data_IF_260095784451
#
_entry.id   IF_260095784451
#
_cell.length_a   1.000
_cell.length_b   1.000
_cell.length_c   1.000
_cell.angle_alpha   90.00
_cell.angle_beta   90.00
_cell.angle_gamma   90.00
#
_symmetry.space_group_name_H-M   'P 1'
#
loop_
_entity.id
_entity.type
_entity.pdbx_description
1 polymer ?
#
# COMPACT_ATOMS: atom_id res chain seq x y z
N UNK A 1 -7.55 -21.25 2.30
CA UNK A 1 -9.34 -20.71 2.24
C UNK A 1 -9.87 -20.66 0.62
N UNK A 2 -10.92 -21.08 0.69
CA UNK A 2 -11.75 -21.00 -0.74
C UNK A 2 -12.04 -19.79 -1.00
N UNK A 3 -11.62 -18.44 -2.36
CA UNK A 3 -12.57 -17.96 -2.47
C UNK A 3 -12.22 -18.03 -4.36
N UNK A 4 -13.49 -16.57 -4.35
CA UNK A 4 -13.97 -16.38 -5.77
C UNK A 4 -13.08 -15.58 -6.86
N UNK A 5 -12.24 -15.97 -7.33
CA UNK A 5 -11.39 -15.12 -8.28
C UNK A 5 -12.61 -14.96 -9.15
N UNK A 6 -12.59 -13.94 -9.78
CA UNK A 6 -12.74 -13.32 -10.82
C UNK A 6 -11.67 -12.53 -11.74
N UNK A 7 -12.12 -13.18 -13.42
CA UNK A 7 -11.48 -12.92 -14.33
C UNK A 7 -12.26 -11.93 -15.60
N UNK A 8 -11.74 -10.94 -16.43
CA UNK A 8 -11.66 -10.36 -17.37
C UNK A 8 -11.13 -10.80 -18.80
N UNK A 9 -11.75 -11.31 -19.75
CA UNK A 9 -11.40 -12.20 -20.56
C UNK A 9 -10.90 -11.24 -21.72
N UNK A 10 -10.05 -11.26 -22.59
CA UNK A 10 -9.28 -10.92 -23.80
C UNK A 10 -9.17 -11.80 -25.00
N UNK A 11 -10.06 -12.22 -25.62
CA UNK A 11 -10.03 -12.87 -26.58
C UNK A 11 -9.62 -14.35 -26.07
N UNK A 12 -8.36 -14.45 -26.41
CA UNK A 12 -7.80 -16.16 -25.97
C UNK A 12 -6.88 -15.87 -24.27
N UNK A 13 -6.89 -14.21 -23.85
CA UNK A 13 -6.13 -14.33 -22.52
C UNK A 13 -7.02 -13.74 -21.63
N UNK A 14 -7.08 -14.00 -20.31
CA UNK A 14 -7.79 -13.31 -19.03
C UNK A 14 -6.88 -12.65 -18.27
N UNK A 15 -7.36 -11.60 -17.91
CA UNK A 15 -6.50 -10.78 -16.73
C UNK A 15 -7.69 -11.33 -15.44
N UNK A 16 -6.30 -11.48 -14.52
CA UNK A 16 -7.11 -11.16 -12.90
C UNK A 16 -8.03 -9.71 -12.26
N UNK A 17 -8.79 -9.68 -12.04
CA UNK A 17 -9.77 -8.88 -11.42
C UNK A 17 -9.76 -8.62 -9.74
N UNK A 18 -9.93 -9.61 -9.45
CA UNK A 18 -10.05 -9.69 -7.79
C UNK A 18 -10.64 -10.95 -6.90
N UNK A 19 -10.74 -11.00 -5.56
CA UNK A 19 -11.25 -11.88 -5.34
C UNK A 19 -12.19 -11.75 -4.03
N UNK A 20 -13.14 -12.47 -4.26
CA UNK A 20 -14.02 -12.08 -3.17
C UNK A 20 -14.75 -13.18 -2.41
N UNK A 21 -15.80 -13.55 -1.34
CA UNK A 21 -15.72 -13.92 -0.29
C UNK A 21 -17.17 -15.18 -0.86
N UNK A 22 -17.78 -14.78 -2.16
CA UNK A 22 -19.14 -14.96 -2.56
C UNK A 22 -18.85 -14.49 -3.73
N UNK A 23 -19.74 -15.59 -4.67
CA UNK A 23 -20.17 -15.00 -6.25
C UNK A 23 -21.01 -14.14 -6.14
N UNK A 24 -22.03 -13.50 -4.96
CA UNK A 24 -23.13 -12.53 -4.91
C UNK A 24 -21.64 -11.30 -5.43
N UNK A 25 -21.11 -11.10 -4.18
CA UNK A 25 -19.79 -10.10 -4.49
C UNK A 25 -19.18 -9.65 -5.81
N UNK A 26 -18.52 -10.84 -5.87
CA UNK A 26 -18.08 -11.03 -7.81
C UNK A 26 -19.35 -10.38 -8.57
N UNK A 27 -19.88 -10.59 -8.77
CA UNK A 27 -21.30 -10.45 -9.73
C UNK A 27 -21.56 -8.89 -9.63
N UNK A 28 -21.67 -8.25 -8.22
CA UNK A 28 -21.70 -6.87 -7.92
C UNK A 28 -20.71 -6.02 -8.80
N UNK A 29 -19.42 -6.48 -8.51
CA UNK A 29 -18.18 -6.14 -8.92
C UNK A 29 -18.44 -5.56 -10.58
N UNK A 30 -19.06 -7.15 -11.24
CA UNK A 30 -18.71 -6.96 -12.54
C UNK A 30 -20.21 -6.23 -13.10
N UNK A 31 -21.21 -5.94 -12.05
CA UNK A 31 -22.32 -5.00 -12.54
C UNK A 31 -21.58 -3.39 -12.61
N UNK A 32 -20.89 -2.85 -11.63
CA UNK A 32 -20.23 -1.75 -10.96
C UNK A 32 -18.80 -1.99 -12.88
N UNK A 33 -18.04 -2.79 -12.76
CA UNK A 33 -17.18 -2.75 -13.61
C UNK A 33 -17.98 -2.17 -15.48
N UNK A 34 -19.42 -2.77 -15.76
CA UNK A 34 -20.35 -2.89 -16.98
C UNK A 34 -20.61 -1.32 -16.95
N UNK A 35 -21.03 -1.10 -15.67
CA UNK A 35 -21.85 0.63 -15.77
C UNK A 35 -20.79 1.43 -15.72
N UNK A 36 -19.49 1.52 -15.64
CA UNK A 36 -18.23 2.48 -15.93
C UNK A 36 -17.02 2.20 -17.24
N UNK A 37 -17.40 0.76 -17.74
CA UNK A 37 -16.89 0.85 -18.85
C UNK A 37 -17.65 0.03 -19.80
N UNK A 38 -18.33 0.81 -20.83
CA UNK A 38 -19.28 0.78 -22.27
C UNK A 38 -18.79 -0.37 -22.95
N UNK A 39 -17.44 -0.66 -23.19
CA UNK A 39 -17.07 -1.91 -23.91
C UNK A 39 -17.04 -3.20 -23.48
N UNK A 40 -17.21 -3.07 -21.96
CA UNK A 40 -17.40 -4.41 -20.67
C UNK A 40 -18.74 -5.22 -21.01
N UNK A 41 -18.92 -6.22 -21.60
CA UNK A 41 -19.85 -6.98 -21.28
C UNK A 41 -19.73 -8.22 -20.20
N UNK A 42 -21.18 -8.38 -19.38
CA UNK A 42 -20.76 -9.77 -18.36
C UNK A 42 -20.45 -11.17 -19.29
N UNK A 43 -20.30 -10.94 -20.24
CA UNK A 43 -19.86 -12.34 -20.92
C UNK A 43 -18.48 -12.81 -20.87
N UNK A 44 -17.51 -11.50 -20.90
CA UNK A 44 -16.52 -11.05 -20.72
C UNK A 44 -15.75 -11.33 -19.28
N UNK A 45 -16.64 -11.67 -18.35
CA UNK A 45 -16.32 -12.09 -17.07
C UNK A 45 -16.93 -13.46 -16.60
N UNK A 46 -15.54 -14.08 -16.28
CA UNK A 46 -15.93 -15.25 -15.60
C UNK A 46 -15.67 -15.66 -13.71
N UNK A 47 -15.98 -16.30 -13.29
CA UNK A 47 -15.24 -17.20 -11.67
C UNK A 47 -14.82 -18.03 -11.50
N UNK A 48 -13.68 -18.78 -10.59
CA UNK A 48 -12.94 -19.50 -10.49
C UNK A 48 -13.10 -19.72 -8.71
N UNK A 49 -13.16 -20.87 -8.44
CA UNK A 49 -13.17 -21.28 -6.83
C UNK A 49 -11.57 -21.61 -7.16
N UNK A 50 -11.20 -20.92 -5.93
CA UNK A 50 -9.47 -21.13 -6.04
C UNK A 50 -9.20 -21.26 -4.50
N UNK A 51 -7.88 -22.23 -4.46
CA UNK A 51 -7.17 -22.42 -2.86
C UNK A 51 -6.58 -21.01 -2.68
N UNK A 52 -6.73 -20.19 -1.60
CA UNK A 52 -6.24 -18.82 -1.44
C UNK A 52 -5.48 -18.64 0.20
N UNK A 53 -4.35 -18.68 -0.18
CA UNK A 53 -3.13 -18.15 1.56
C UNK A 53 -3.85 -16.70 1.24
N UNK A 54 -3.91 -16.02 2.54
CA UNK A 54 -3.98 -14.39 3.25
C UNK A 54 -2.95 -14.06 2.85
N UNK A 55 -2.59 -12.83 1.74
CA UNK A 55 -1.49 -11.97 1.79
C UNK A 55 -0.76 -11.56 2.39
N UNK A 56 -1.37 -11.50 3.52
CA UNK A 56 -0.67 -11.47 4.90
C UNK A 56 0.79 -12.25 5.65
N UNK A 57 -0.19 -13.63 5.15
CA UNK A 57 0.85 -14.62 5.01
C UNK A 57 1.76 -15.16 4.96
N UNK A 58 1.50 -14.48 3.12
CA UNK A 58 2.47 -14.55 2.43
C UNK A 58 3.58 -13.43 2.40
N UNK A 59 3.25 -12.08 2.36
CA UNK A 59 4.13 -10.85 2.54
C UNK A 59 4.35 -10.38 3.63
N UNK A 60 5.70 -10.60 4.79
CA UNK A 60 6.65 -10.47 5.93
C UNK A 60 7.46 -9.60 5.94
N UNK A 61 8.41 -9.59 4.33
CA UNK A 61 9.13 -9.09 4.47
C UNK A 61 9.16 -8.08 2.94
N UNK A 62 10.17 -7.33 2.55
CA UNK A 62 9.97 -6.80 1.38
C UNK A 62 10.46 -7.85 0.26
N UNK A 63 10.95 -8.85 0.38
CA UNK A 63 11.57 -10.04 -0.36
C UNK A 63 10.37 -10.72 -0.92
N UNK A 64 9.45 -10.91 0.08
CA UNK A 64 8.68 -11.77 0.26
C UNK A 64 7.19 -11.07 -1.23
N UNK A 65 7.68 -10.08 -0.32
CA UNK A 65 6.74 -8.60 -1.50
C UNK A 65 7.32 -8.96 -3.25
N UNK A 66 8.39 -9.03 -3.40
CA UNK A 66 9.04 -9.02 -4.77
C UNK A 66 9.08 -10.25 -5.11
N UNK A 67 8.84 -11.42 -4.27
CA UNK A 67 8.63 -12.66 -5.31
C UNK A 67 6.39 -12.82 -5.63
N UNK A 68 6.17 -12.16 -4.87
CA UNK A 68 4.65 -12.13 -4.95
C UNK A 68 4.50 -11.58 -5.82
N UNK A 69 5.24 -10.41 -6.07
CA UNK A 69 4.69 -9.64 -7.87
C UNK A 69 5.99 -9.99 -8.92
N UNK A 70 6.47 -11.25 -8.27
CA UNK A 70 7.31 -11.73 -9.70
C UNK A 70 8.69 -10.74 -9.67
N UNK A 71 8.92 -9.87 -9.19
CA UNK A 71 10.19 -8.67 -9.57
C UNK A 71 11.71 -9.01 -8.62
N UNK A 72 12.63 -8.58 -8.92
CA UNK A 72 13.69 -8.36 -8.63
C UNK A 72 13.80 -7.73 -7.49
N UNK A 73 14.29 -7.89 -6.26
CA UNK A 73 14.81 -7.41 -5.12
C UNK A 73 15.87 -6.06 -5.51
N UNK A 74 15.43 -4.65 -4.85
CA UNK A 74 16.31 -3.94 -4.77
C UNK A 74 17.39 -3.97 -4.63
N UNK A 75 18.40 -3.20 -5.25
CA UNK A 75 19.93 -3.03 -4.65
C UNK A 75 20.23 -2.12 -4.18
N UNK A 76 19.65 -2.03 -2.82
CA UNK A 76 20.53 -0.77 -1.79
C UNK A 76 21.82 -0.27 -1.41
N UNK A 77 22.60 -1.03 -2.11
CA UNK A 77 24.10 -0.57 -2.19
C UNK A 77 24.32 0.37 -3.32
N UNK A 78 23.73 -0.19 -4.61
CA UNK A 78 23.67 0.86 -6.14
C UNK A 78 23.04 1.83 -5.35
N UNK A 79 21.69 1.82 -5.05
CA UNK A 79 20.67 2.73 -4.91
C UNK A 79 21.55 4.16 -3.94
N UNK A 80 22.27 3.26 -2.84
CA UNK A 80 23.33 4.39 -1.75
C UNK A 80 24.04 5.25 -2.46
N UNK A 81 24.93 4.27 -3.44
CA UNK A 81 26.16 4.76 -3.96
C UNK A 81 25.85 5.46 -5.43
N UNK A 82 24.11 5.74 -5.53
CA UNK A 82 23.86 6.93 -6.25
C UNK A 82 22.99 8.59 -5.91
N UNK A 83 23.52 8.07 -4.27
CA UNK A 83 23.14 8.92 -3.57
C UNK A 83 21.53 8.81 -3.19
N UNK A 84 20.67 8.09 -2.97
CA UNK A 84 19.59 8.06 -2.81
C UNK A 84 19.31 7.78 -1.16
N UNK A 85 18.59 8.66 -0.54
CA UNK A 85 18.82 8.80 1.06
C UNK A 85 17.77 7.76 1.86
N UNK A 86 17.99 6.94 2.93
CA UNK A 86 17.51 6.03 3.40
C UNK A 86 16.04 5.95 3.52
N UNK A 87 15.44 7.23 3.51
CA UNK A 87 14.38 7.41 3.32
C UNK A 87 13.28 7.23 2.06
N UNK A 88 14.19 7.50 0.97
CA UNK A 88 13.77 6.92 -0.25
C UNK A 88 13.63 5.83 -0.59
N UNK A 89 14.67 5.27 -0.08
CA UNK A 89 14.70 3.82 -0.16
C UNK A 89 13.87 3.19 0.37
N UNK A 90 13.37 3.01 1.93
CA UNK A 90 12.10 3.07 2.77
C UNK A 90 11.03 3.45 1.79
N UNK A 91 11.10 4.64 1.27
CA UNK A 91 9.42 4.59 0.66
C UNK A 91 9.27 3.66 -0.60
N UNK A 92 10.49 3.61 -1.49
CA UNK A 92 10.39 2.80 -2.64
C UNK A 92 10.01 1.03 -2.21
N UNK A 93 10.75 0.52 -1.03
CA UNK A 93 9.99 -0.74 -0.23
C UNK A 93 8.94 -1.06 0.13
N UNK A 94 8.15 0.45 0.73
CA UNK A 94 7.01 0.23 1.21
C UNK A 94 5.99 0.10 -0.18
N UNK A 95 6.56 0.95 -0.70
CA UNK A 95 5.66 1.39 -2.23
C UNK A 95 5.85 -0.03 -3.08
N UNK A 96 6.46 -1.10 -3.22
CA UNK A 96 6.61 -2.52 -3.61
C UNK A 96 5.40 -3.52 -2.62
N UNK A 97 5.76 -2.78 -1.42
CA UNK A 97 4.91 -4.11 -0.11
C UNK A 97 3.27 -3.41 -0.57
N UNK A 98 3.47 -1.95 -0.25
CA UNK A 98 1.62 -1.86 -0.56
C UNK A 98 1.05 -2.23 -1.74
N UNK A 99 1.98 -2.41 -2.77
CA UNK A 99 1.31 -3.14 -4.51
C UNK A 99 1.05 -4.33 -4.08
N UNK A 100 2.11 -5.56 -3.13
CA UNK A 100 1.59 -7.12 -3.07
C UNK A 100 0.79 -6.97 -2.54
N UNK A 101 0.52 -6.24 -1.35
CA UNK A 101 -0.49 -6.55 -0.20
C UNK A 101 -2.25 -6.09 -1.04
N UNK A 102 -1.75 -4.84 -1.73
CA UNK A 102 -2.93 -4.60 -2.47
C UNK A 102 -3.29 -5.70 -3.85
N UNK A 103 -3.20 -6.61 -4.24
CA UNK A 103 -3.13 -7.63 -4.70
C UNK A 103 -3.37 -7.14 -6.40
N UNK A 104 -3.38 -6.26 -6.74
CA UNK A 104 -3.99 -5.34 -7.83
C UNK A 104 -4.97 -4.19 -7.67
N UNK A 105 -5.72 -4.10 -6.73
CA UNK A 105 -6.01 -3.17 -6.17
C UNK A 105 -5.94 -2.02 -6.64
N UNK A 106 -6.30 -0.78 -6.35
CA UNK A 106 -5.73 0.62 -6.85
C UNK A 106 -6.76 1.71 -6.68
N UNK A 107 -6.37 2.81 -5.52
CA UNK A 107 -7.19 3.65 -5.33
C UNK A 107 -7.90 4.33 -6.57
N UNK A 108 -9.40 4.48 -6.85
CA UNK A 108 -10.02 5.28 -7.69
C UNK A 108 -10.39 6.66 -7.12
N UNK A 109 -9.14 7.50 -7.25
CA UNK A 109 -9.91 9.00 -6.99
C UNK A 109 -10.77 9.58 -7.12
N UNK A 110 -11.42 9.17 -8.15
CA UNK A 110 -12.84 10.29 -8.86
C UNK A 110 -14.10 9.20 -7.64
N UNK A 111 -14.04 8.50 -7.05
CA UNK A 111 -15.22 7.35 -6.56
C UNK A 111 -14.67 7.93 -5.12
N UNK A 112 -15.69 8.57 -4.55
CA UNK A 112 -15.59 9.53 -3.32
C UNK A 112 -16.82 8.12 -2.38
N UNK A 113 -16.73 7.14 -2.52
CA UNK A 113 -17.87 5.99 -2.27
C UNK A 113 -16.81 4.78 -1.83
N UNK A 114 -15.55 4.67 -2.31
CA UNK A 114 -14.73 3.63 -2.30
C UNK A 114 -13.37 4.29 -0.83
N UNK A 115 -13.93 3.77 -0.05
CA UNK A 115 -12.68 3.95 1.06
C UNK A 115 -11.84 3.39 0.86
N UNK A 116 -10.31 4.52 1.16
CA UNK A 116 -8.92 3.87 1.02
C UNK A 116 -8.38 3.99 2.51
N UNK A 117 -7.76 3.22 3.11
CA UNK A 117 -7.36 2.90 4.25
C UNK A 117 -6.39 3.13 4.18
N UNK A 118 -5.64 3.94 5.22
CA UNK A 118 -3.92 3.72 5.69
C UNK A 118 -3.69 3.51 7.00
N UNK A 119 -2.70 3.06 7.48
CA UNK A 119 -1.97 3.05 8.49
C UNK A 119 -1.97 4.52 9.28
N UNK A 120 -2.20 4.31 10.34
CA UNK A 120 -2.27 5.67 11.01
C UNK A 120 -1.11 5.53 12.59
N UNK A 121 -0.67 6.12 12.24
CA UNK A 121 0.66 6.13 13.70
C UNK A 121 0.28 7.33 14.99
N UNK A 122 0.97 7.15 15.92
CA UNK A 122 1.05 8.21 16.88
C UNK A 122 2.28 7.76 17.46
N UNK A 123 2.95 9.00 17.19
CA UNK A 123 4.36 9.00 17.06
C UNK A 123 4.29 10.12 18.76
N UNK A 124 5.19 9.38 19.53
CA UNK A 124 5.32 10.12 21.31
C UNK A 124 6.30 10.56 21.52
N UNK A 125 6.76 12.23 21.30
CA UNK A 125 7.79 12.63 21.28
C UNK A 125 8.77 12.23 22.59
N UNK A 126 10.13 12.11 22.34
CA UNK A 126 10.82 11.75 23.55
C UNK A 126 10.65 10.17 23.93
N UNK A 127 10.23 9.65 23.04
CA UNK A 127 10.38 8.35 23.23
C UNK A 127 10.87 7.61 22.57
N UNK A 128 11.79 8.07 21.41
CA UNK A 128 12.32 6.99 20.51
C UNK A 128 13.98 7.42 21.16
N UNK A 129 14.44 6.67 20.17
CA UNK A 129 16.23 6.28 20.65
C UNK A 129 16.94 6.80 19.25
N UNK A 130 17.56 7.84 18.87
CA UNK A 130 18.60 7.73 17.89
C UNK A 130 19.76 7.21 18.09
N UNK A 131 20.69 7.12 17.27
CA UNK A 131 22.03 6.26 17.19
C UNK A 131 22.93 6.45 18.64
N UNK A 132 22.74 7.96 18.84
CA UNK A 132 23.20 8.47 20.26
C UNK A 132 22.73 8.65 21.58
N UNK A 133 21.17 7.79 21.42
CA UNK A 133 20.70 7.48 22.75
C UNK A 133 19.67 8.96 23.22
N UNK A 134 19.54 9.95 22.67
CA UNK A 134 19.46 11.23 22.83
C UNK A 134 17.74 11.83 22.38
N UNK A 135 16.56 11.55 23.33
CA UNK A 135 15.47 12.21 22.59
C UNK A 135 15.47 13.32 22.24
N UNK A 136 15.33 14.13 21.26
CA UNK A 136 15.01 15.16 20.68
C UNK A 136 13.59 13.96 19.91
N UNK A 137 12.57 14.69 20.65
CA UNK A 137 11.44 13.95 19.82
C UNK A 137 11.03 14.30 18.40
N UNK A 138 10.90 13.07 17.49
CA UNK A 138 11.00 13.74 16.37
C UNK A 138 9.20 13.84 16.12
N UNK A 139 8.89 14.96 15.75
CA UNK A 139 7.93 15.25 15.19
C UNK A 139 7.64 14.47 13.48
N UNK A 140 7.03 13.83 13.33
CA UNK A 140 6.46 13.85 11.97
C UNK A 140 6.46 15.17 10.91
N UNK A 141 6.83 15.29 9.83
CA UNK A 141 6.52 16.47 8.96
C UNK A 141 6.90 16.64 7.93
N UNK A 142 6.07 17.54 6.89
CA UNK A 142 6.13 18.22 6.02
C UNK A 142 6.70 19.53 5.90
N UNK A 143 7.99 20.36 5.64
CA UNK A 143 7.90 21.36 5.56
C UNK A 143 7.05 22.53 5.43
N UNK A 144 6.71 23.91 5.68
CA UNK A 144 5.86 24.47 5.60
C UNK A 144 6.76 25.63 4.78
N UNK A 145 6.71 26.31 4.25
CA UNK A 145 7.67 27.71 3.86
C UNK A 145 7.02 28.84 4.39
N UNK A 146 5.67 28.97 4.99
CA UNK A 146 4.50 30.12 5.58
C UNK A 146 4.95 30.23 7.02
N UNK A 147 6.75 30.59 7.39
CA UNK A 147 6.83 30.14 8.61
C UNK A 147 7.40 31.75 8.87
N UNK A 148 7.59 32.35 10.28
CA UNK A 148 8.02 33.50 10.44
C UNK A 148 9.31 33.03 11.19
N UNK A 149 9.17 31.83 11.39
CA UNK A 149 11.10 30.80 11.59
C UNK A 149 10.84 29.63 10.96
N UNK A 150 12.05 28.87 10.56
CA UNK A 150 12.30 27.80 10.01
C UNK A 150 11.83 26.55 10.64
N UNK A 151 10.59 25.79 10.27
CA UNK A 151 9.97 24.54 10.72
C UNK A 151 9.32 24.95 11.80
N UNK A 152 8.09 25.64 11.84
CA UNK A 152 6.89 25.36 12.52
C UNK A 152 5.92 24.70 12.43
N UNK A 153 5.54 24.26 13.39
CA UNK A 153 4.26 23.45 13.07
C UNK A 153 3.47 23.60 12.18
N UNK A 154 2.79 22.62 11.36
CA UNK A 154 2.00 23.30 10.11
C UNK A 154 0.60 22.09 10.34
N UNK A 155 -0.35 22.48 10.09
CA UNK A 155 -1.57 22.01 9.99
C UNK A 155 -2.09 21.35 8.26
N UNK A 156 -1.58 20.38 7.84
CA UNK A 156 -1.82 19.61 6.48
C UNK A 156 -2.81 18.99 6.57
N UNK A 157 -3.99 19.50 5.88
CA UNK A 157 -5.21 18.84 5.35
C UNK A 157 -5.21 17.33 4.45
N UNK A 158 -3.72 17.61 4.00
CA UNK A 158 -3.56 16.53 3.05
C UNK A 158 -1.90 15.89 3.10
N UNK A 159 -1.73 14.62 2.54
CA UNK A 159 -0.46 13.88 2.61
C UNK A 159 -0.66 12.64 1.42
N UNK A 160 0.37 12.45 0.85
CA UNK A 160 0.91 11.53 0.18
C UNK A 160 0.94 9.90 0.94
N UNK A 161 -0.20 9.19 0.53
CA UNK A 161 -0.36 8.22 2.03
C UNK A 161 -0.36 6.98 0.78
N UNK A 162 0.08 5.98 0.98
CA UNK A 162 -0.05 4.82 0.77
C UNK A 162 -1.37 3.75 1.15
N UNK A 163 -2.18 3.78 0.31
CA UNK A 163 -3.66 3.62 0.74
C UNK A 163 -3.59 1.67 0.29
N UNK A 164 -4.82 1.17 1.13
CA UNK A 164 -4.87 0.11 0.79
C UNK A 164 -6.65 -0.11 0.92
N UNK A 165 -7.15 -1.43 0.18
CA UNK A 165 -8.33 -1.32 0.18
C UNK A 165 -9.11 -2.14 1.34
N UNK A 166 -8.74 -2.50 2.49
CA UNK A 166 -9.07 -2.94 3.50
C UNK A 166 -8.58 -2.36 4.80
N UNK A 167 -9.63 -1.94 6.23
CA UNK A 167 -8.91 -1.38 7.15
C UNK A 167 -7.47 -2.71 8.06
N UNK A 168 -7.68 -4.17 8.07
CA UNK A 168 -6.88 -5.05 8.12
C UNK A 168 -6.10 -4.92 7.93
N UNK A 169 -5.52 -4.75 6.43
CA UNK A 169 -4.26 -4.77 5.82
C UNK A 169 -3.84 -3.60 6.02
N UNK A 170 -4.39 -2.86 6.00
CA UNK A 170 -3.39 -1.11 6.78
C UNK A 170 -2.90 -1.27 7.49
N UNK A 171 -3.74 -1.91 8.38
CA UNK A 171 -2.82 -2.14 10.08
C UNK A 171 -2.05 -2.96 10.10
N UNK A 172 -2.12 -4.37 9.48
CA UNK A 172 -1.22 -4.84 9.22
C UNK A 172 0.19 -4.67 8.64
N UNK A 173 0.06 -3.65 7.34
CA UNK A 173 1.21 -2.77 7.04
C UNK A 173 1.66 -2.17 7.66
N UNK A 174 1.15 -1.37 8.65
CA UNK A 174 1.42 -0.68 9.93
C UNK A 174 2.27 -0.92 10.47
N UNK A 175 1.71 -2.28 11.15
CA UNK A 175 2.43 -3.29 12.59
C UNK A 175 3.58 -4.02 11.94
N UNK A 176 3.19 -4.01 10.40
CA UNK A 176 4.71 -5.38 10.45
C UNK A 176 5.63 -4.58 10.07
N UNK A 177 5.31 -3.89 9.01
CA UNK A 177 6.34 -2.82 8.24
C UNK A 177 6.69 -1.63 8.78
N UNK A 178 6.74 -1.14 10.31
CA UNK A 178 6.56 0.03 11.11
C UNK A 178 7.79 0.43 11.11
N UNK A 179 9.03 -0.10 11.06
CA UNK A 179 10.48 0.08 10.95
C UNK A 179 10.74 0.75 9.75
N UNK A 180 10.45 0.35 8.83
CA UNK A 180 9.96 1.26 7.50
C UNK A 180 8.96 2.76 7.02
N UNK A 181 8.04 2.48 7.65
CA UNK A 181 7.19 3.58 8.13
C UNK A 181 7.73 4.93 8.75
N UNK A 182 8.49 4.03 10.43
CA UNK A 182 9.18 4.96 10.75
C UNK A 182 10.82 5.64 10.13
N UNK A 183 10.99 5.16 8.96
CA UNK A 183 12.35 5.91 8.38
C UNK A 183 11.75 6.70 7.70
N UNK A 184 10.37 6.52 7.23
CA UNK A 184 9.74 7.52 6.16
C UNK A 184 9.08 8.77 6.90
N UNK A 185 8.53 8.63 8.12
CA UNK A 185 7.94 9.17 9.18
C UNK A 185 8.82 10.43 9.11
N UNK A 186 10.01 9.53 9.90
CA UNK A 186 10.55 10.46 11.15
C UNK A 186 12.23 10.01 10.82
N UNK A 187 12.72 9.60 10.01
CA UNK A 187 13.92 9.54 9.41
C UNK A 187 15.10 8.98 10.69
N UNK A 188 15.20 9.58 11.56
CA UNK A 188 16.07 8.99 13.13
C UNK A 188 15.18 8.93 14.25
N UNK A 189 15.24 7.70 14.83
CA UNK A 189 14.25 7.25 15.80
C UNK A 189 15.00 7.98 17.72
#
# INVERSE_FOLDING_TARGET
MKKIALFRKYGESAEFVARFDSVEEASDQVKDIINEDEDANVFDFYTEEQEYTDIRERVKTYADACEVLGIAEMDEKAFKACGFRPDEIARRKLETITEALNEGWRPDWNNTNEYKYFPWFRILPGKGKDAEGKPVGATAGLANASTDIAATHTSAYLGSRLCFHDSDIAAYAGDTFRDLYAQILVEKF
#
